data_IF_438369046789
#
_entry.id   IF_438369046789
#
_cell.length_a   1.000
_cell.length_b   1.000
_cell.length_c   1.000
_cell.angle_alpha   90.00
_cell.angle_beta   90.00
_cell.angle_gamma   90.00
#
_symmetry.space_group_name_H-M   'P 1'
#
loop_
_entity.id
_entity.type
_entity.pdbx_description
1 polymer ?
#
# COMPACT_ATOMS: atom_id res chain seq x y z
N UNK A 1 -12.64 -6.98 9.04
CA UNK A 1 -11.83 -5.64 8.38
C UNK A 1 -12.73 -4.60 9.18
N UNK A 2 -12.27 -4.07 10.36
CA UNK A 2 -13.03 -2.97 11.26
C UNK A 2 -11.86 -1.94 11.16
N UNK A 3 -12.40 -0.84 11.42
CA UNK A 3 -11.83 0.50 11.08
C UNK A 3 -10.79 0.63 12.49
N UNK A 4 -9.40 0.89 12.17
CA UNK A 4 -8.33 1.05 13.42
C UNK A 4 -9.33 2.23 14.26
N UNK A 5 -9.43 1.97 15.51
CA UNK A 5 -9.89 3.55 16.45
C UNK A 5 -8.39 4.34 16.84
N UNK A 6 -7.29 3.79 16.30
CA UNK A 6 -5.73 4.94 16.70
C UNK A 6 -5.59 5.53 15.40
N UNK A 7 -5.67 6.84 15.18
CA UNK A 7 -5.11 7.45 14.13
C UNK A 7 -3.68 7.28 13.11
N UNK A 8 -2.63 6.91 14.40
CA UNK A 8 -1.61 6.78 14.53
C UNK A 8 -1.30 5.29 13.53
N UNK A 9 0.03 5.33 12.96
CA UNK A 9 0.20 4.32 12.34
C UNK A 9 1.45 3.41 13.31
N UNK A 10 1.35 2.22 13.53
CA UNK A 10 1.58 1.36 14.11
C UNK A 10 2.93 1.01 14.00
N UNK A 11 3.53 1.42 12.58
CA UNK A 11 4.88 1.10 12.41
C UNK A 11 6.17 2.15 11.89
N UNK A 12 5.49 2.86 12.15
CA UNK A 12 6.12 4.45 12.12
C UNK A 12 5.77 5.47 12.61
N UNK A 13 6.34 6.65 12.78
CA UNK A 13 6.11 7.57 13.41
C UNK A 13 4.69 8.62 12.84
N UNK A 14 4.16 8.38 11.75
CA UNK A 14 3.33 8.86 11.16
C UNK A 14 1.75 9.22 12.19
N UNK A 15 1.75 10.33 12.42
CA UNK A 15 0.12 10.59 12.86
C UNK A 15 -1.33 9.94 11.99
N UNK A 16 -1.31 9.69 10.57
CA UNK A 16 -2.54 9.12 10.29
C UNK A 16 -2.10 7.68 9.42
N UNK A 17 -2.98 6.85 9.72
CA UNK A 17 -2.78 5.23 8.69
C UNK A 17 -3.25 5.31 7.80
N UNK A 18 -3.82 6.30 7.30
CA UNK A 18 -4.93 6.09 6.29
C UNK A 18 -4.21 5.17 4.95
N UNK A 19 -5.48 5.04 3.63
CA UNK A 19 -4.54 4.60 2.27
C UNK A 19 -3.37 5.32 1.90
N UNK A 20 -3.22 6.72 1.63
CA UNK A 20 -2.12 7.30 1.35
C UNK A 20 -0.86 7.14 2.01
N UNK A 21 -1.18 6.80 3.28
CA UNK A 21 -0.03 6.28 4.22
C UNK A 21 0.40 5.10 4.06
N UNK A 22 -0.22 4.59 4.17
CA UNK A 22 -0.20 3.09 4.46
C UNK A 22 0.14 2.48 2.80
N UNK A 23 -0.03 2.93 1.88
CA UNK A 23 0.21 2.08 0.28
C UNK A 23 1.49 3.06 0.24
N UNK A 24 1.87 4.02 -0.22
CA UNK A 24 2.55 5.07 -0.72
C UNK A 24 3.49 5.37 0.16
N UNK A 25 3.70 5.51 1.36
CA UNK A 25 4.56 6.58 2.17
C UNK A 25 5.24 5.67 3.29
N UNK A 26 4.23 4.82 3.93
CA UNK A 26 4.53 4.01 5.11
C UNK A 26 5.91 2.96 4.50
N UNK A 27 7.03 3.20 5.47
CA UNK A 27 8.45 2.40 5.07
C UNK A 27 8.18 0.98 5.36
N UNK A 28 7.10 0.41 6.10
CA UNK A 28 6.93 -0.61 6.50
C UNK A 28 6.88 -1.71 5.15
N UNK A 29 6.30 -1.16 4.33
CA UNK A 29 5.57 -2.08 3.23
C UNK A 29 6.13 -1.45 2.12
N UNK A 30 7.76 -0.97 2.23
CA UNK A 30 8.48 -0.58 0.85
C UNK A 30 8.91 -1.72 0.00
N UNK A 31 9.01 -3.18 0.88
CA UNK A 31 9.65 -4.03 -0.22
C UNK A 31 8.56 -4.48 -0.81
N UNK A 32 7.16 -4.25 -0.06
CA UNK A 32 5.97 -4.95 -0.95
C UNK A 32 5.66 -3.96 -2.53
N UNK A 33 5.92 -2.63 -2.26
CA UNK A 33 5.60 -1.88 -3.07
C UNK A 33 7.09 -1.67 -4.56
N UNK A 34 8.20 -2.40 -3.74
CA UNK A 34 9.46 -2.49 -5.22
C UNK A 34 8.76 -3.21 -5.59
N UNK A 35 7.79 -4.60 -5.71
CA UNK A 35 7.81 -5.80 -6.91
C UNK A 35 6.58 -5.04 -7.33
N UNK A 36 6.27 -4.14 -7.17
CA UNK A 36 5.37 -2.91 -8.59
C UNK A 36 6.00 -2.13 -9.14
N UNK A 37 7.05 -1.57 -9.01
CA UNK A 37 7.66 -0.78 -9.69
C UNK A 37 8.96 -1.12 -10.53
N UNK A 38 8.33 -1.91 -11.45
CA UNK A 38 9.46 -1.42 -12.86
C UNK A 38 10.86 -0.38 -13.23
N UNK A 39 11.65 -0.71 -13.16
CA UNK A 39 12.94 0.08 -13.85
C UNK A 39 13.28 1.20 -12.88
N UNK A 40 11.99 1.59 -11.68
CA UNK A 40 12.76 3.00 -10.63
C UNK A 40 11.55 3.45 -10.98
N UNK A 41 10.99 3.32 -11.90
CA UNK A 41 9.18 4.42 -11.34
C UNK A 41 8.38 4.08 -10.27
N UNK A 42 8.42 5.05 -9.69
CA UNK A 42 7.71 5.24 -8.37
C UNK A 42 6.26 5.39 -8.43
N UNK A 43 5.41 4.53 -8.37
CA UNK A 43 3.72 4.89 -8.43
C UNK A 43 3.45 5.32 -7.20
N UNK A 44 2.98 6.69 -7.82
CA UNK A 44 2.16 7.66 -6.89
C UNK A 44 0.72 8.05 -6.83
N UNK A 45 -0.38 8.37 -6.14
CA UNK A 45 -1.39 8.30 -5.66
C UNK A 45 -2.34 8.77 -7.65
N UNK A 46 -1.62 9.92 -8.24
CA UNK A 46 -2.02 10.08 -9.54
C UNK A 46 -1.80 9.17 -10.43
N UNK A 47 -0.41 8.54 -10.19
CA UNK A 47 -0.44 7.50 -11.49
C UNK A 47 -0.97 6.40 -11.41
N UNK A 48 -1.18 5.74 -10.53
CA UNK A 48 -2.13 4.43 -10.17
C UNK A 48 -2.88 4.17 -10.78
N UNK A 49 -3.95 4.97 -10.81
CA UNK A 49 -4.97 4.66 -11.63
C UNK A 49 -4.90 4.08 -13.37
N UNK A 50 -4.29 5.15 -13.63
CA UNK A 50 -3.99 5.31 -15.29
C UNK A 50 -3.20 3.73 -15.29
N UNK A 51 -2.27 3.25 -14.65
CA UNK A 51 -1.36 2.16 -14.33
C UNK A 51 -2.36 1.20 -14.30
N UNK A 52 -2.81 1.02 -13.26
CA UNK A 52 -4.05 0.20 -13.45
C UNK A 52 -5.40 -0.40 -13.79
N UNK A 53 -4.96 0.78 -14.86
CA UNK A 53 -5.94 0.82 -15.96
C UNK A 53 -4.99 0.08 -17.44
N UNK A 54 -4.33 0.66 -17.58
CA UNK A 54 -3.08 0.34 -18.84
C UNK A 54 -3.32 -1.52 -19.09
N UNK A 55 -3.25 -2.11 -18.36
CA UNK A 55 -3.62 -3.74 -18.82
C UNK A 55 -3.97 -4.34 -17.51
N UNK A 56 -4.86 -5.41 -17.73
CA UNK A 56 -5.55 -6.51 -16.39
C UNK A 56 -4.12 -7.26 -15.51
N UNK A 57 -3.04 -7.16 -16.12
CA UNK A 57 -1.76 -7.33 -15.62
C UNK A 57 -1.16 -7.00 -13.93
N UNK A 58 -1.28 -5.03 -14.87
CA UNK A 58 -0.76 -4.06 -13.72
C UNK A 58 -2.22 -4.15 -12.48
N UNK A 59 -3.65 -4.19 -13.03
CA UNK A 59 -4.33 -4.22 -11.76
C UNK A 59 -4.21 -5.33 -11.08
N UNK A 60 -4.06 -6.19 -11.76
CA UNK A 60 -3.83 -8.02 -10.13
C UNK A 60 -2.70 -8.31 -9.68
N UNK A 61 -1.60 -7.18 -10.33
CA UNK A 61 -0.58 -7.09 -9.48
C UNK A 61 -0.61 -5.67 -8.25
N UNK A 62 -1.04 -4.67 -8.49
CA UNK A 62 -1.66 -3.84 -7.43
C UNK A 62 -2.13 -4.47 -6.97
N UNK A 63 -3.27 -4.98 -7.12
CA UNK A 63 -4.54 -5.49 -6.42
C UNK A 63 -4.28 -6.32 -4.82
N UNK A 64 -3.05 -7.70 -5.53
CA UNK A 64 -2.06 -8.51 -5.05
C UNK A 64 -1.30 -7.83 -4.03
N UNK A 65 -0.66 -6.91 -3.89
CA UNK A 65 0.21 -5.91 -3.30
C UNK A 65 -0.64 -5.34 -2.30
N UNK A 66 -1.80 -4.81 -2.36
CA UNK A 66 -2.55 -4.20 -1.40
C UNK A 66 -3.24 -4.96 -0.91
N UNK A 67 -3.72 -6.02 -1.09
CA UNK A 67 -4.44 -7.76 -0.46
C UNK A 67 -3.52 -7.88 0.86
N UNK A 68 -1.81 -7.75 0.35
CA UNK A 68 -0.86 -8.41 1.30
C UNK A 68 -0.66 -7.52 2.27
N UNK A 69 -0.51 -6.27 2.04
CA UNK A 69 -0.14 -4.78 2.96
C UNK A 69 -1.16 -5.36 4.06
N UNK A 70 -2.40 -5.26 3.76
CA UNK A 70 -4.10 -4.99 4.53
C UNK A 70 -3.96 -6.31 5.10
N UNK A 71 -3.38 -7.48 5.03
CA UNK A 71 -3.61 -8.40 5.54
C UNK A 71 -2.71 -9.38 7.05
N UNK A 72 -1.79 -8.40 6.31
CA UNK A 72 -0.08 -7.99 7.18
C UNK A 72 -0.56 -7.32 8.26
N UNK A 73 -1.23 -5.94 7.86
CA UNK A 73 -1.55 -5.01 9.14
C UNK A 73 -2.53 -5.88 9.91
N UNK A 74 -3.28 -6.19 9.72
CA UNK A 74 -4.70 -6.89 9.98
C UNK A 74 -4.20 -7.88 10.90
N UNK A 75 -2.80 -8.70 10.51
CA UNK A 75 -2.36 -9.47 11.64
C UNK A 75 -1.29 -8.91 13.11
N UNK A 76 -0.87 -7.67 12.02
CA UNK A 76 -0.06 -6.89 13.51
C UNK A 76 -0.96 -6.43 14.74
N UNK A 77 -2.54 -6.14 13.76
CA UNK A 77 -3.17 -5.74 14.80
C UNK A 77 -4.16 -6.32 15.80
N UNK A 78 -3.74 -7.96 16.11
CA UNK A 78 -4.40 -8.54 16.56
C UNK A 78 -3.87 -9.16 17.83
#
# INVERSE_FOLDING_TARGET
MGKATEPRCLHCASQKDDALHTFFVCEKWRDERVGLEDDGVRLTPDDIIPHMLAHRETWDNVARCVEKILRHKWADLQ
#
